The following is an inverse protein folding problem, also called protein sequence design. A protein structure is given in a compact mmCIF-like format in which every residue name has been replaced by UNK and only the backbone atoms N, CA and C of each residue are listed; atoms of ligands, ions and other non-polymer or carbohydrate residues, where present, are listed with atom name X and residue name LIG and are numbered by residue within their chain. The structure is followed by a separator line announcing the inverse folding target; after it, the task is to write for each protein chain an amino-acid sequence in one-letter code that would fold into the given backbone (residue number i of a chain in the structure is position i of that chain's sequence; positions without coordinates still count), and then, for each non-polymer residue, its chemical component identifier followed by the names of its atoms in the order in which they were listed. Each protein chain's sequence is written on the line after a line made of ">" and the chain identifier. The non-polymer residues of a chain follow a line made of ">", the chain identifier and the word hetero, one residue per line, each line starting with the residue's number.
data_IF_192349113815
#
_entry.id   IF_192349113815
#
_cell.length_a   1.000
_cell.length_b   1.000
_cell.length_c   1.000
_cell.angle_alpha   90.00
_cell.angle_beta   90.00
_cell.angle_gamma   90.00
#
_symmetry.space_group_name_H-M   'P 1'
#
loop_
_entity.id
_entity.type
_entity.pdbx_description
1 polymer ?
#
# COMPACT_ATOMS: atom_id res chain seq x y z
N UNK A 1 12.42 8.57 15.55
CA UNK A 1 11.35 9.59 14.84
C UNK A 1 10.12 9.15 14.43
N UNK A 2 9.12 9.71 14.04
CA UNK A 2 7.77 9.31 13.75
C UNK A 2 8.20 9.72 12.23
N UNK A 3 9.07 11.09 11.75
CA UNK A 3 9.53 10.83 10.71
C UNK A 3 10.44 10.18 9.88
N UNK A 4 11.48 9.26 10.33
CA UNK A 4 11.80 8.75 9.86
C UNK A 4 11.18 7.25 9.71
N UNK A 5 10.10 6.81 10.16
CA UNK A 5 9.12 6.26 9.33
C UNK A 5 8.27 6.30 8.15
N UNK A 6 8.06 7.71 8.15
CA UNK A 6 7.03 8.51 7.03
C UNK A 6 8.51 8.31 5.95
N UNK A 7 9.53 8.43 6.56
CA UNK A 7 11.20 8.17 5.28
C UNK A 7 11.35 6.67 4.74
N UNK A 8 10.82 5.69 5.68
CA UNK A 8 10.94 4.45 5.30
C UNK A 8 10.14 3.95 4.09
N UNK A 9 9.25 4.14 3.51
CA UNK A 9 8.87 4.30 1.96
C UNK A 9 10.11 4.75 1.54
N UNK A 10 10.60 3.87 0.42
CA UNK A 10 11.53 4.03 -0.48
C UNK A 10 10.94 4.75 -1.45
N UNK A 11 11.44 6.29 -1.52
CA UNK A 11 11.09 6.89 -3.45
C UNK A 11 10.91 5.99 -4.17
N UNK A 12 10.21 6.01 -5.27
CA UNK A 12 9.80 4.97 -6.28
C UNK A 12 9.12 3.42 -5.99
N UNK A 13 8.19 3.91 -5.32
CA UNK A 13 6.68 2.97 -5.78
C UNK A 13 6.16 3.76 -6.67
N UNK A 14 6.12 2.32 -7.53
CA UNK A 14 5.22 2.88 -9.17
C UNK A 14 3.61 2.96 -8.87
N UNK A 15 3.10 3.30 -9.81
CA UNK A 15 1.52 3.80 -9.41
C UNK A 15 0.83 2.97 -8.66
N UNK A 16 0.86 1.31 -9.28
CA UNK A 16 -0.03 0.66 -8.76
C UNK A 16 0.53 0.05 -7.00
N UNK A 17 1.77 -0.06 -7.00
CA UNK A 17 2.32 0.01 -5.29
C UNK A 17 1.92 0.49 -5.00
N UNK A 18 1.66 1.82 -4.96
CA UNK A 18 0.44 3.23 -4.32
C UNK A 18 -0.53 2.79 -3.99
N UNK A 19 -1.17 2.61 -5.02
CA UNK A 19 -2.35 2.09 -5.40
C UNK A 19 -3.25 1.18 -4.18
N UNK A 20 -1.74 -0.11 -4.02
CA UNK A 20 -2.17 -0.97 -3.30
C UNK A 20 -1.92 -0.61 -1.76
N UNK A 21 -0.77 0.04 -1.40
CA UNK A 21 -0.80 0.51 -0.41
C UNK A 21 -1.84 1.41 0.35
N UNK A 22 -2.47 1.85 -0.12
CA UNK A 22 -4.02 2.78 -0.12
C UNK A 22 -4.92 1.77 0.51
N UNK A 23 -5.35 1.28 -0.81
CA UNK A 23 -6.31 0.38 -0.68
C UNK A 23 -6.31 -0.67 0.99
N UNK A 24 -5.00 -0.78 1.17
CA UNK A 24 -4.91 -1.68 2.73
C UNK A 24 -4.50 -1.03 3.49
N UNK A 25 -4.28 0.09 3.57
CA UNK A 25 -5.10 1.77 4.90
C UNK A 25 -5.82 1.35 5.29
N UNK A 26 -6.84 1.77 4.45
CA UNK A 26 -8.52 1.48 4.22
C UNK A 26 -9.01 0.47 4.86
N UNK A 27 -9.90 0.64 5.68
CA UNK A 27 -10.58 -0.81 6.19
C UNK A 27 -11.64 -0.81 5.35
N UNK A 28 -12.45 -2.00 5.39
CA UNK A 28 -12.00 -3.59 5.79
C UNK A 28 -10.48 -4.13 4.20
N UNK A 29 -9.93 -4.39 5.16
CA UNK A 29 -8.52 -5.46 4.30
C UNK A 29 -9.48 -5.69 3.18
N UNK A 30 -8.93 -6.00 1.71
CA UNK A 30 -9.40 -7.12 0.46
C UNK A 30 -9.48 -8.67 1.20
N UNK A 31 -10.21 -9.22 1.10
CA UNK A 31 -10.02 -10.22 1.34
C UNK A 31 -8.96 -11.55 0.45
N UNK A 32 -8.53 -10.95 -0.70
CA UNK A 32 -7.59 -11.41 -1.25
C UNK A 32 -7.15 -11.06 -2.34
N UNK A 33 -6.05 -10.99 -3.08
CA UNK A 33 -5.48 -10.58 -4.03
C UNK A 33 -6.24 -10.23 -5.24
N UNK A 34 -7.35 -11.11 -5.35
CA UNK A 34 -8.00 -11.70 -6.67
C UNK A 34 -9.14 -9.68 -6.48
N UNK A 35 -9.86 -10.02 -5.18
CA UNK A 35 -10.69 -9.13 -4.78
C UNK A 35 -9.65 -7.48 -4.74
N UNK A 36 -8.63 -7.65 -4.37
CA UNK A 36 -7.83 -6.28 -4.74
C UNK A 36 -7.57 -5.65 -6.13
N UNK A 37 -7.73 -6.52 -7.06
CA UNK A 37 -7.42 -6.60 -8.55
C UNK A 37 -8.42 -6.03 -8.81
N UNK A 38 -9.83 -6.62 -8.62
CA UNK A 38 -10.46 -5.76 -9.44
C UNK A 38 -11.00 -4.64 -8.73
N UNK A 39 -10.53 -4.11 -7.69
CA UNK A 39 -10.95 -2.68 -6.71
C UNK A 39 -10.15 -1.91 -7.36
N UNK A 40 -8.40 -2.17 -7.92
CA UNK A 40 -8.18 -1.55 -8.65
C UNK A 40 -8.30 -1.09 -9.96
N UNK A 41 -9.13 -2.07 -10.78
CA UNK A 41 -9.28 -2.16 -12.18
C UNK A 41 -7.50 -2.64 -12.30
N UNK A 42 -7.12 -3.86 -12.15
CA UNK A 42 -5.43 -4.33 -12.39
C UNK A 42 -5.95 -5.58 -12.58
N UNK A 43 -4.78 -6.00 -13.62
CA UNK A 43 -5.19 -7.32 -13.45
C UNK A 43 -4.11 -8.15 -11.97
N UNK A 44 -4.60 -9.61 -11.77
CA UNK A 44 -4.58 -10.33 -10.72
C UNK A 44 -2.71 -10.33 -11.07
N UNK A 45 -2.36 -11.04 -12.63
CA UNK A 45 -0.80 -10.80 -11.93
C UNK A 45 0.56 -9.35 -11.76
N UNK A 46 -0.23 -8.24 -12.38
CA UNK A 46 -0.17 -6.93 -11.89
C UNK A 46 0.53 -6.84 -10.47
N UNK A 47 -1.00 -7.08 -9.55
CA UNK A 47 -1.11 -7.05 -8.19
C UNK A 47 -0.15 -8.26 -7.35
N UNK A 48 -0.48 -8.87 -7.96
CA UNK A 48 0.78 -10.07 -7.30
C UNK A 48 2.27 -9.57 -7.56
N UNK A 49 2.57 -9.37 -8.64
CA UNK A 49 4.20 -8.78 -8.80
C UNK A 49 4.39 -7.54 -7.96
N UNK A 50 3.45 -6.55 -7.48
CA UNK A 50 3.19 -5.14 -7.05
C UNK A 50 3.15 -5.65 -5.40
N UNK A 51 2.67 -7.01 -4.86
CA UNK A 51 2.24 -7.07 -3.76
C UNK A 51 3.86 -8.03 -2.93
N UNK A 52 4.85 -8.41 -4.34
CA UNK A 52 6.06 -9.50 -4.21
C UNK A 52 6.32 -8.46 -3.98
N UNK A 53 7.12 -7.38 -4.16
CA UNK A 53 7.71 -6.15 -4.25
C UNK A 53 7.73 -5.33 -2.54
N UNK A 54 6.53 -5.07 -2.35
CA UNK A 54 6.09 -4.36 -1.71
C UNK A 54 6.48 -5.55 -0.20
N UNK A 55 5.81 -6.55 -0.16
CA UNK A 55 6.57 -7.81 0.55
C UNK A 55 7.92 -7.62 0.79
N UNK A 56 9.17 -7.93 0.18
CA UNK A 56 10.11 -7.77 0.28
C UNK A 56 10.56 -6.25 0.61
N UNK A 57 10.18 -5.31 0.03
CA UNK A 57 10.66 -4.34 1.02
C UNK A 57 9.78 -3.97 2.73
N UNK A 58 9.33 -4.92 2.91
CA UNK A 58 8.92 -4.62 4.57
C UNK A 58 7.26 -4.12 4.79
N UNK A 59 6.76 -3.78 3.60
CA UNK A 59 5.32 -2.66 3.46
C UNK A 59 4.01 -3.42 3.76
N UNK A 60 4.24 -4.57 3.38
CA UNK A 60 3.17 -5.51 2.68
C UNK A 60 3.37 -6.59 4.15
N UNK A 61 3.16 -7.32 5.07
CA UNK A 61 2.58 -8.39 5.66
C UNK A 61 3.29 -10.23 4.50
N UNK A 62 3.99 -11.13 4.65
CA UNK A 62 4.15 -12.02 4.43
C UNK A 62 2.91 -12.73 4.38
N UNK A 63 2.67 -12.73 5.14
CA UNK A 63 1.67 -13.84 5.94
C UNK A 63 0.03 -13.42 5.43
N UNK A 64 -0.21 -12.34 5.17
CA UNK A 64 -1.79 -11.69 4.98
C UNK A 64 -1.52 -10.35 3.96
N UNK A 65 -2.69 -10.07 3.72
CA UNK A 65 -2.98 -8.86 2.88
C UNK A 65 -3.47 -7.64 3.67
N UNK A 66 -2.61 -7.17 4.29
CA UNK A 66 -2.68 -5.87 5.11
C UNK A 66 -1.09 -5.22 5.12
N UNK A 67 -0.60 -3.99 5.56
CA UNK A 67 0.32 -3.03 6.55
C UNK A 67 1.21 -4.56 6.80
N UNK A 68 2.44 -3.83 7.03
CA UNK A 68 3.06 -4.15 8.00
C UNK A 68 2.55 -3.97 9.11
N UNK A 69 3.33 -4.48 10.43
CA UNK A 69 2.37 -4.08 11.67
C UNK A 69 3.25 -2.58 12.29
N UNK A 70 4.61 -2.16 11.64
CA UNK A 70 5.47 -0.98 11.92
C UNK A 70 4.44 0.05 10.94
N UNK A 71 3.50 -0.74 10.68
CA UNK A 71 2.56 0.65 9.56
C UNK A 71 1.21 0.74 9.57
N UNK A 72 0.91 -0.05 10.94
CA UNK A 72 -0.42 -0.56 11.22
C UNK A 72 -0.74 1.34 11.62
N UNK A 73 -0.19 2.09 12.36
CA UNK A 73 -0.04 3.54 12.65
C UNK A 73 -0.31 4.33 11.46
N UNK A 74 -0.25 3.57 10.30
CA UNK A 74 -0.67 4.63 8.99
C UNK A 74 -2.14 4.65 9.00
N UNK A 75 -2.57 4.00 9.39
CA UNK A 75 -4.08 4.32 9.42
C UNK A 75 -4.82 5.10 9.91
N UNK A 76 -4.17 5.15 11.60
CA UNK A 76 -4.51 5.71 12.94
C UNK A 76 -3.73 7.03 12.95
N UNK A 77 -2.69 7.61 12.17
CA UNK A 77 -1.71 8.66 12.77
C UNK A 77 -2.67 9.90 11.56
N UNK A 78 -2.52 10.81 12.68
CA UNK A 78 -2.98 12.24 11.84
C UNK A 78 -2.08 12.78 11.46
N UNK A 79 -1.17 12.03 10.69
CA UNK A 79 0.11 11.97 9.90
C UNK A 79 -0.59 12.34 8.39
N UNK A 80 -0.26 13.57 7.83
CA UNK A 80 -0.67 13.68 6.51
C UNK A 80 0.99 13.13 5.76
N UNK A 81 0.59 11.97 4.91
CA UNK A 81 1.51 11.09 4.14
C UNK A 81 1.51 12.09 2.53
N UNK A 82 2.30 12.47 2.27
CA UNK A 82 2.28 13.37 0.95
C UNK A 82 1.83 12.14 -0.45
N UNK A 83 2.18 10.68 0.19
CA UNK A 83 2.27 9.72 -0.81
C UNK A 83 0.56 9.34 -0.96
N UNK A 84 0.10 9.09 -0.15
CA UNK A 84 -1.40 8.68 0.27
C UNK A 84 -2.31 9.51 -0.73
N UNK A 85 -1.84 10.99 -0.39
CA UNK A 85 -2.65 12.09 -1.20
C UNK A 85 -2.58 12.49 -2.82
N UNK A 86 -1.86 10.84 -3.08
CA UNK A 86 -1.31 11.52 -4.62
C UNK A 86 -3.33 10.72 -5.27
N UNK A 87 -4.22 11.17 -4.49
CA UNK A 87 -5.20 11.23 -5.39
C UNK A 87 -5.64 12.47 -6.11
N UNK A 88 -5.44 12.13 -7.48
CA UNK A 88 -6.07 13.19 -8.52
C UNK A 88 -4.49 13.81 -8.98
N UNK A 89 -3.94 13.49 -9.83
CA UNK A 89 -3.76 13.88 -10.98
C UNK A 89 -3.20 12.99 -11.92
N UNK A 90 -4.41 12.80 -13.14
CA UNK A 90 -4.29 12.33 -14.69
C UNK A 90 -5.59 12.33 -15.11
N UNK A 91 -6.08 13.42 -15.34
CA UNK A 91 -7.96 13.71 -15.78
C UNK A 91 -7.42 13.50 -17.55
#
# INVERSE_FOLDING_TARGET
>A
DQATAAAMLPVGLSGVQRKIVTRLSDSPNPPSQAQLARDLGKSRTTVNSAIGILRKRGIVNQGSLSLAPHLDSLGMSNVDYPWLDIRQEYA
#
